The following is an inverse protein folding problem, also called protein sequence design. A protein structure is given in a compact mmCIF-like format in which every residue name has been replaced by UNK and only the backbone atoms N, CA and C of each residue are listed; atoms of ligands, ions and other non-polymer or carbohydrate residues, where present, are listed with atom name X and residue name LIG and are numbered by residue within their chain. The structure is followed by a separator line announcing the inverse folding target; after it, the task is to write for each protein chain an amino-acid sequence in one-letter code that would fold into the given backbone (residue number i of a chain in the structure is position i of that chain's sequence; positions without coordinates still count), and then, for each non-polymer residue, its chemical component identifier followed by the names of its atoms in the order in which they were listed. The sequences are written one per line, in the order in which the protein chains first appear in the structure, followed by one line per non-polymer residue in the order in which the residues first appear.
data_IF_020456375598
#
_entry.id   IF_020456375598
#
_cell.length_a   1.000
_cell.length_b   1.000
_cell.length_c   1.000
_cell.angle_alpha   90.00
_cell.angle_beta   90.00
_cell.angle_gamma   90.00
#
_symmetry.space_group_name_H-M   'P 1'
#
loop_
_entity.id
_entity.type
_entity.pdbx_description
1 polymer ?
#
# COMPACT_ATOMS: atom_id res chain seq x y z
N UNK A 1 24.79 0.17 -56.05
CA UNK A 1 24.32 -0.62 -54.87
C UNK A 1 24.58 0.05 -53.51
N UNK A 2 26.07 0.72 -53.18
CA UNK A 2 26.63 0.97 -51.93
C UNK A 2 25.79 2.03 -51.92
N UNK A 3 25.56 3.00 -52.42
CA UNK A 3 24.70 4.04 -51.41
C UNK A 3 23.15 3.84 -51.10
N UNK A 4 22.33 2.97 -51.76
CA UNK A 4 21.57 2.09 -50.93
C UNK A 4 21.59 1.45 -50.21
N UNK A 5 22.72 0.55 -49.93
CA UNK A 5 22.94 -0.03 -48.57
C UNK A 5 23.42 0.78 -47.36
N UNK A 6 24.01 2.22 -47.92
CA UNK A 6 24.14 2.59 -46.55
C UNK A 6 23.02 3.68 -46.29
N UNK A 7 22.27 3.74 -46.77
CA UNK A 7 20.82 4.30 -46.96
C UNK A 7 20.08 3.80 -45.89
N UNK A 8 20.14 1.95 -46.10
CA UNK A 8 19.30 1.21 -45.08
C UNK A 8 19.90 0.28 -43.81
N UNK A 9 21.60 0.72 -43.84
CA UNK A 9 21.78 0.48 -42.01
C UNK A 9 21.66 2.05 -41.49
N UNK A 10 21.69 3.23 -42.27
CA UNK A 10 21.38 4.17 -41.74
C UNK A 10 20.17 4.26 -40.67
N UNK A 11 19.05 3.95 -41.66
CA UNK A 11 17.62 3.69 -40.75
C UNK A 11 17.47 2.88 -40.00
N UNK A 12 18.25 1.40 -40.02
CA UNK A 12 18.09 0.30 -38.90
C UNK A 12 18.77 1.36 -37.58
N UNK A 13 19.70 1.73 -37.85
CA UNK A 13 20.97 2.33 -36.69
C UNK A 13 19.47 3.24 -36.06
N UNK A 14 19.45 4.42 -36.85
CA UNK A 14 18.44 5.49 -36.32
C UNK A 14 16.94 4.98 -35.20
N UNK A 15 16.37 3.75 -36.34
CA UNK A 15 15.76 3.05 -35.61
C UNK A 15 15.73 2.19 -34.16
N UNK A 16 17.05 1.93 -34.54
CA UNK A 16 17.15 1.02 -32.97
C UNK A 16 17.65 1.86 -31.70
N UNK A 17 18.00 3.12 -32.28
CA UNK A 17 18.38 4.06 -31.44
C UNK A 17 17.47 4.69 -30.84
N UNK A 18 16.16 5.15 -31.35
CA UNK A 18 15.05 5.64 -31.07
C UNK A 18 14.48 4.51 -30.09
N UNK A 19 14.10 3.19 -30.64
CA UNK A 19 13.57 1.90 -29.30
C UNK A 19 14.43 1.98 -28.31
N UNK A 20 15.39 2.47 -28.12
CA UNK A 20 16.47 1.99 -26.91
C UNK A 20 16.35 3.28 -26.04
N UNK A 21 15.95 4.42 -26.75
CA UNK A 21 15.76 5.79 -25.97
C UNK A 21 14.06 5.79 -25.63
N UNK A 22 13.31 5.49 -26.21
CA UNK A 22 12.02 5.11 -25.73
C UNK A 22 12.33 4.05 -24.94
N UNK A 23 12.30 2.98 -24.72
CA UNK A 23 12.51 1.86 -24.16
C UNK A 23 12.99 2.31 -22.40
N UNK A 24 14.48 3.06 -22.90
CA UNK A 24 14.98 3.45 -21.44
C UNK A 24 14.27 5.00 -21.06
N UNK A 25 13.66 5.68 -21.63
CA UNK A 25 12.61 6.70 -20.78
C UNK A 25 11.17 5.77 -19.79
N UNK A 26 10.93 4.89 -20.73
CA UNK A 26 9.65 4.00 -20.10
C UNK A 26 10.25 3.28 -19.00
N UNK A 27 11.61 3.22 -18.92
CA UNK A 27 11.79 2.03 -17.65
C UNK A 27 11.90 3.01 -16.63
N UNK A 28 12.99 4.32 -17.03
CA UNK A 28 12.78 5.12 -15.90
C UNK A 28 11.65 5.66 -15.29
N UNK A 29 10.76 5.79 -15.99
CA UNK A 29 9.39 6.45 -15.18
C UNK A 29 9.04 5.66 -14.58
N UNK A 30 8.97 3.81 -15.25
CA UNK A 30 8.46 3.12 -14.30
C UNK A 30 9.19 2.91 -12.80
N UNK A 31 10.36 3.06 -12.76
CA UNK A 31 11.28 3.09 -11.90
C UNK A 31 11.12 4.22 -10.68
N UNK A 32 10.79 5.13 -11.48
CA UNK A 32 10.31 6.59 -10.82
C UNK A 32 8.78 5.87 -9.54
N UNK A 33 7.56 5.56 -10.44
CA UNK A 33 6.32 5.52 -9.78
C UNK A 33 7.16 4.41 -8.84
N UNK A 34 8.26 3.38 -8.95
CA UNK A 34 7.28 2.30 -8.07
C UNK A 34 8.44 2.70 -6.78
N UNK A 35 9.49 3.50 -6.90
CA UNK A 35 10.23 4.34 -5.80
C UNK A 35 8.72 5.11 -5.17
N UNK A 36 8.09 5.61 -5.53
CA UNK A 36 7.12 6.46 -5.10
C UNK A 36 6.01 5.64 -4.61
N UNK A 37 5.52 4.55 -5.29
CA UNK A 37 4.85 3.31 -4.46
C UNK A 37 5.06 2.74 -3.18
N UNK A 38 6.56 2.53 -3.16
CA UNK A 38 7.35 2.13 -1.93
C UNK A 38 7.61 2.58 -0.84
N UNK A 39 7.69 4.17 -1.10
CA UNK A 39 7.51 4.84 0.11
C UNK A 39 6.40 5.17 0.36
N UNK A 40 5.53 5.12 -0.46
CA UNK A 40 3.69 5.21 0.57
C UNK A 40 3.59 4.30 1.08
N UNK A 41 3.75 2.62 0.63
CA UNK A 41 3.82 1.87 1.30
C UNK A 41 4.48 1.55 2.93
N UNK A 42 5.48 1.94 2.53
CA UNK A 42 6.43 1.94 3.79
C UNK A 42 5.52 2.77 4.98
N UNK A 43 5.38 4.11 4.58
CA UNK A 43 4.47 5.18 5.58
C UNK A 43 3.20 4.22 5.88
N UNK A 44 2.37 4.05 5.33
CA UNK A 44 1.09 3.47 5.54
C UNK A 44 1.36 1.97 6.28
N UNK A 45 2.33 1.25 6.15
CA UNK A 45 2.18 0.21 6.97
C UNK A 45 2.99 0.69 8.55
N UNK A 46 3.82 1.70 8.94
CA UNK A 46 4.48 2.12 9.90
C UNK A 46 3.02 2.73 10.37
N UNK A 47 2.07 3.80 9.94
CA UNK A 47 1.04 4.11 10.24
C UNK A 47 -0.04 3.04 11.11
N UNK A 48 0.17 1.87 10.07
CA UNK A 48 -0.82 0.73 10.60
C UNK A 48 -0.28 -0.13 11.78
N UNK A 49 0.91 -0.21 11.92
CA UNK A 49 1.74 -0.83 12.57
C UNK A 49 1.14 -0.01 14.00
N UNK A 50 1.56 1.35 14.06
CA UNK A 50 1.31 2.11 15.25
C UNK A 50 -0.22 2.08 15.41
N UNK A 51 -0.87 2.26 14.65
CA UNK A 51 -2.42 2.18 14.53
C UNK A 51 -2.83 0.27 15.55
N UNK A 52 -2.51 -0.48 14.81
CA UNK A 52 -2.39 -1.56 15.39
C UNK A 52 -1.96 -1.92 16.88
N UNK A 53 -0.93 -1.56 17.34
CA UNK A 53 -0.21 -1.12 18.40
C UNK A 53 -1.09 -0.43 19.63
N UNK A 54 -1.97 0.65 19.66
CA UNK A 54 -2.56 1.48 20.08
C UNK A 54 -4.19 0.90 20.21
N UNK A 55 -4.32 -0.03 19.43
CA UNK A 55 -5.65 -0.93 19.28
C UNK A 55 -5.69 -2.24 20.10
N UNK A 56 -4.48 -2.46 19.83
CA UNK A 56 -4.36 -3.82 20.36
C UNK A 56 -4.65 -4.75 19.42
N UNK A 57 -4.97 -4.39 17.85
CA UNK A 57 -5.16 -4.80 16.95
C UNK A 57 -6.77 -5.91 16.60
N UNK A 58 -7.53 -4.36 17.67
CA UNK A 58 -9.03 -4.70 17.27
C UNK A 58 -9.29 -3.91 15.84
N UNK A 59 -10.15 -4.61 15.04
CA UNK A 59 -10.64 -4.07 14.12
C UNK A 59 -12.20 -3.40 13.80
N UNK A 60 -12.52 -2.66 13.04
CA UNK A 60 -13.84 -2.02 13.24
C UNK A 60 -14.04 -3.01 11.73
N UNK A 61 -15.60 -3.75 11.31
CA UNK A 61 -15.94 -4.38 9.91
C UNK A 61 -17.26 -3.96 9.98
N UNK A 62 -18.01 -3.28 8.49
CA UNK A 62 -19.10 -3.26 8.41
C UNK A 62 -19.48 -4.30 7.78
N UNK A 63 -21.25 -4.93 7.61
CA UNK A 63 -21.61 -5.80 6.86
C UNK A 63 -23.03 -4.91 6.45
N UNK A 64 -23.94 -5.34 5.35
CA UNK A 64 -25.16 -4.68 5.06
C UNK A 64 -25.70 -3.80 6.02
N UNK A 65 -26.10 -4.55 7.30
CA UNK A 65 -26.89 -3.74 8.29
C UNK A 65 -26.23 -3.65 9.58
N UNK A 66 -24.97 -4.08 9.80
CA UNK A 66 -24.63 -4.13 11.54
C UNK A 66 -22.92 -3.77 11.13
N UNK A 67 -22.38 -3.31 12.54
CA UNK A 67 -20.99 -3.13 12.83
C UNK A 67 -20.37 -3.34 13.72
N UNK A 68 -19.34 -4.38 13.41
CA UNK A 68 -18.61 -5.14 14.56
C UNK A 68 -17.45 -4.25 14.99
N UNK A 69 -16.93 -4.47 16.19
CA UNK A 69 -15.29 -4.63 16.53
C UNK A 69 -14.82 -6.04 16.38
N UNK A 70 -14.34 -6.79 15.67
CA UNK A 70 -13.25 -7.67 15.37
C UNK A 70 -12.22 -8.35 16.16
N UNK A 71 -12.13 -8.81 17.55
CA UNK A 71 -11.23 -9.21 17.89
C UNK A 71 -9.98 -9.73 17.89
N UNK A 72 -8.67 -9.67 18.00
CA UNK A 72 -7.82 -10.63 17.71
C UNK A 72 -7.50 -11.51 18.45
N UNK A 73 -7.32 -12.65 17.46
CA UNK A 73 -6.87 -14.06 18.96
C UNK A 73 -6.11 -13.22 20.47
N UNK A 74 -6.59 -14.20 21.14
CA UNK A 74 -5.60 -13.78 22.40
C UNK A 74 -6.51 -12.58 23.21
N UNK A 75 -7.22 -12.13 22.82
CA UNK A 75 -7.89 -10.66 23.48
C UNK A 75 -9.38 -11.32 23.78
N UNK A 76 -9.89 -10.89 24.61
CA UNK A 76 -11.00 -10.83 25.31
C UNK A 76 -11.92 -9.55 25.38
N UNK A 77 -12.84 -9.66 25.46
CA UNK A 77 -13.65 -8.38 25.49
C UNK A 77 -14.80 -8.52 26.81
N UNK A 78 -14.33 -7.18 27.76
CA UNK A 78 -16.03 -7.15 28.69
C UNK A 78 -16.78 -5.81 28.43
N UNK A 79 -18.28 -6.09 28.11
CA UNK A 79 -19.46 -4.99 27.89
C UNK A 79 -19.40 -4.75 28.65
N UNK A 80 -19.62 -4.83 29.86
CA UNK A 80 -20.04 -4.12 31.13
C UNK A 80 -19.09 -3.07 31.53
N UNK A 81 -18.25 -2.50 31.07
CA UNK A 81 -17.72 -1.47 31.36
C UNK A 81 -18.03 -0.13 31.19
N UNK A 82 -17.70 0.47 32.27
CA UNK A 82 -18.01 1.75 32.09
C UNK A 82 -16.77 3.04 32.24
N UNK A 83 -17.48 4.44 31.73
CA UNK A 83 -16.14 5.65 31.97
C UNK A 83 -17.06 6.74 32.56
N UNK A 84 -16.41 7.71 32.59
CA UNK A 84 -16.70 8.69 33.35
C UNK A 84 -17.38 9.07 34.59
N UNK A 85 -17.19 7.63 35.69
CA UNK A 85 -18.15 7.26 36.85
C UNK A 85 -19.68 6.13 35.70
N UNK A 86 -19.85 6.03 35.38
CA UNK A 86 -20.98 5.49 34.17
C UNK A 86 -21.55 6.37 33.54
N UNK A 87 -21.12 7.33 33.09
CA UNK A 87 -21.72 8.32 32.12
C UNK A 87 -21.49 7.59 30.55
N UNK A 88 -20.56 7.27 30.37
CA UNK A 88 -20.18 6.22 29.19
C UNK A 88 -19.88 4.90 29.14
N UNK A 89 -20.74 3.60 28.37
CA UNK A 89 -20.75 2.86 28.01
C UNK A 89 -19.20 2.60 26.98
N UNK A 90 -18.54 1.40 27.60
CA UNK A 90 -17.40 0.71 26.80
C UNK A 90 -17.18 -0.35 27.44
N UNK A 91 -15.76 -1.04 26.36
CA UNK A 91 -15.77 -2.10 26.07
C UNK A 91 -14.17 -2.43 26.71
N UNK A 92 -13.67 -3.25 27.71
CA UNK A 92 -12.43 -3.32 28.37
C UNK A 92 -11.86 -4.54 27.88
N UNK A 93 -10.63 -4.29 26.68
CA UNK A 93 -10.21 -5.00 26.02
C UNK A 93 -9.23 -6.34 27.46
N UNK A 94 -8.54 -7.30 27.18
CA UNK A 94 -8.15 -7.60 28.46
C UNK A 94 -7.67 -8.91 27.46
N UNK A 95 -5.65 -9.22 27.54
CA UNK A 95 -4.96 -10.27 27.14
C UNK A 95 -5.60 -11.14 28.04
N UNK A 96 -5.86 -12.64 27.33
CA UNK A 96 -5.93 -13.72 27.77
C UNK A 96 -4.05 -14.48 29.04
#
# INVERSE_FOLDING_TARGET
MVRMVSQTWLTIVLASVLLIASSAGILWWQGQQILDNYTSIREQKDVLEKLNARTWGVRYQEDNQERFLVLPEGVKADMNWTFDNGRKNGIRLMQK
#
